data_IF_878759914181
#
_entry.id   IF_878759914181
#
_cell.length_a   1.000
_cell.length_b   1.000
_cell.length_c   1.000
_cell.angle_alpha   90.00
_cell.angle_beta   90.00
_cell.angle_gamma   90.00
#
_symmetry.space_group_name_H-M   'P 1'
#
loop_
_entity.id
_entity.type
_entity.pdbx_description
1 polymer ?
#
# COMPACT_ATOMS: atom_id res chain seq x y z
N UNK A 1 -20.49 23.13 14.87
CA UNK A 1 -19.39 21.81 14.82
C UNK A 1 -18.29 22.45 14.14
N UNK A 2 -17.04 21.63 13.91
CA UNK A 2 -15.88 22.22 12.81
C UNK A 2 -16.43 21.99 11.66
N UNK A 3 -15.66 22.24 10.33
CA UNK A 3 -15.86 21.62 9.42
C UNK A 3 -14.99 20.19 9.15
N UNK A 4 -13.80 20.32 9.74
CA UNK A 4 -13.27 18.58 10.09
C UNK A 4 -14.21 17.36 11.23
N UNK A 5 -14.60 18.14 11.95
CA UNK A 5 -15.80 17.33 12.56
C UNK A 5 -17.14 16.85 11.68
N UNK A 6 -17.51 17.56 10.94
CA UNK A 6 -18.74 17.62 10.01
C UNK A 6 -17.59 16.61 9.08
N UNK A 7 -16.64 16.67 8.64
CA UNK A 7 -15.80 15.83 7.28
C UNK A 7 -15.60 13.91 8.00
N UNK A 8 -15.62 13.86 9.61
CA UNK A 8 -15.56 13.02 10.23
C UNK A 8 -16.95 12.02 9.96
N UNK A 9 -17.43 12.65 10.77
CA UNK A 9 -18.86 12.84 10.66
C UNK A 9 -19.48 11.85 9.76
N UNK A 10 -19.13 12.57 7.79
CA UNK A 10 -19.47 11.87 6.88
C UNK A 10 -19.01 10.82 6.37
N UNK A 11 -17.93 10.95 6.86
CA UNK A 11 -16.34 9.56 7.29
C UNK A 11 -17.37 8.66 7.56
N UNK A 12 -17.41 8.39 8.53
CA UNK A 12 -18.28 7.15 9.59
C UNK A 12 -19.63 6.99 9.16
N UNK A 13 -20.62 7.83 8.31
CA UNK A 13 -21.51 7.49 7.51
C UNK A 13 -21.64 6.53 6.56
N UNK A 14 -20.45 6.87 5.61
CA UNK A 14 -19.82 6.40 4.44
C UNK A 14 -19.65 5.12 4.53
N UNK A 15 -18.79 5.05 5.88
CA UNK A 15 -17.88 3.71 6.30
C UNK A 15 -19.16 2.38 7.17
N UNK A 16 -20.19 3.05 7.35
CA UNK A 16 -21.12 2.28 7.75
C UNK A 16 -22.08 2.09 6.77
N UNK A 17 -22.50 2.77 5.38
CA UNK A 17 -23.09 2.43 4.36
C UNK A 17 -22.26 1.56 3.26
N UNK A 18 -20.71 1.10 3.35
CA UNK A 18 -19.80 0.14 2.69
C UNK A 18 -19.85 -1.04 3.33
N UNK A 19 -19.63 -0.43 5.22
CA UNK A 19 -19.05 -2.00 5.78
C UNK A 19 -19.59 -1.99 6.78
N UNK A 20 -21.38 -1.94 6.83
CA UNK A 20 -21.79 -2.16 7.84
C UNK A 20 -22.12 -1.64 9.22
N UNK A 21 -20.64 -1.08 9.77
CA UNK A 21 -20.28 -0.32 10.45
C UNK A 21 -18.99 0.58 10.42
N UNK A 22 -18.57 1.66 11.08
CA UNK A 22 -17.57 2.34 11.11
C UNK A 22 -16.49 1.34 11.19
N UNK A 23 -15.38 1.84 10.73
CA UNK A 23 -14.40 0.80 10.89
C UNK A 23 -12.97 0.78 12.03
N UNK A 24 -13.55 1.71 12.49
CA UNK A 24 -12.57 1.64 13.89
C UNK A 24 -13.79 0.68 14.66
N UNK A 25 -14.61 0.87 14.89
CA UNK A 25 -15.66 -0.46 15.84
C UNK A 25 -15.42 -1.56 15.14
N UNK A 26 -15.33 -2.30 14.00
CA UNK A 26 -14.83 -3.31 13.58
C UNK A 26 -13.06 -3.37 14.44
N UNK A 27 -12.53 -2.43 14.04
CA UNK A 27 -11.18 -3.12 14.00
C UNK A 27 -10.40 -2.74 15.80
N UNK A 28 -11.09 -1.94 17.03
CA UNK A 28 -10.33 -2.17 17.97
C UNK A 28 -10.70 -3.46 18.85
N UNK A 29 -11.94 -3.77 18.77
CA UNK A 29 -12.04 -5.51 19.61
C UNK A 29 -11.13 -6.35 18.89
N UNK A 30 -10.52 -6.48 17.65
CA UNK A 30 -9.69 -7.08 16.96
C UNK A 30 -8.30 -6.72 18.06
N UNK A 31 -7.81 -5.65 18.07
CA UNK A 31 -6.54 -5.00 18.57
C UNK A 31 -6.58 -6.15 19.80
N UNK A 32 -7.79 -5.76 20.65
CA UNK A 32 -7.49 -6.57 22.05
C UNK A 32 -7.86 -7.34 22.47
N UNK A 33 -8.59 -8.17 21.28
CA UNK A 33 -8.39 -9.79 21.49
C UNK A 33 -7.17 -10.57 20.70
N UNK A 34 -6.64 -10.00 19.52
CA UNK A 34 -5.30 -10.88 19.69
C UNK A 34 -3.99 -10.35 20.08
N UNK A 35 -4.15 -9.28 20.68
CA UNK A 35 -3.41 -8.19 21.86
C UNK A 35 -2.15 -7.77 21.14
N UNK A 36 -2.71 -6.85 19.85
CA UNK A 36 -2.35 -6.33 18.77
C UNK A 36 -2.05 -5.02 19.00
N UNK A 37 -0.86 -4.43 18.28
CA UNK A 37 -0.80 -3.03 18.57
C UNK A 37 -1.61 -2.61 17.29
N UNK A 38 -1.65 -1.65 16.67
CA UNK A 38 -2.31 -1.33 15.62
C UNK A 38 -1.59 -0.89 14.42
N UNK A 39 0.00 -1.16 14.27
CA UNK A 39 1.05 -1.08 13.54
C UNK A 39 1.13 -2.84 13.51
N UNK A 40 1.19 -3.71 14.06
CA UNK A 40 0.74 -4.84 14.04
C UNK A 40 -0.06 -5.46 13.29
N UNK A 41 -1.63 -5.08 13.80
CA UNK A 41 -2.79 -5.47 12.54
C UNK A 41 -2.54 -4.50 11.37
N UNK A 42 -2.31 -3.60 10.85
CA UNK A 42 -1.87 -3.13 9.61
C UNK A 42 -0.52 -3.84 9.29
N UNK A 43 0.04 -4.59 9.72
CA UNK A 43 1.15 -5.30 8.76
C UNK A 43 0.78 -6.44 8.09
N UNK A 44 -0.64 -7.12 9.30
CA UNK A 44 -1.23 -8.57 8.60
C UNK A 44 -2.34 -8.01 8.01
N UNK A 45 -2.89 -6.94 7.32
CA UNK A 45 -3.98 -6.12 6.68
C UNK A 45 -3.16 -5.32 5.52
N UNK A 46 -1.89 -5.45 5.37
CA UNK A 46 -0.84 -5.12 4.42
C UNK A 46 -1.52 -3.71 4.18
N UNK A 47 -1.89 -2.94 5.55
CA UNK A 47 -2.13 -1.31 5.41
C UNK A 47 -0.64 -0.29 5.96
N UNK A 48 -0.67 0.60 6.12
CA UNK A 48 0.68 1.00 7.08
C UNK A 48 -0.12 1.74 8.11
N UNK A 49 0.52 1.58 9.40
CA UNK A 49 -0.65 2.34 10.23
C UNK A 49 -0.60 3.86 10.38
N UNK A 50 -0.37 4.54 9.58
CA UNK A 50 -0.98 5.93 8.91
C UNK A 50 -2.22 6.16 8.68
N UNK A 51 -2.48 4.74 7.43
CA UNK A 51 -3.99 4.43 6.86
C UNK A 51 -4.63 4.40 7.59
N UNK A 52 -4.38 2.77 8.28
CA UNK A 52 -4.91 1.94 9.74
C UNK A 52 -5.94 3.39 10.67
N UNK A 53 -4.50 3.79 11.25
CA UNK A 53 -5.12 5.07 11.96
C UNK A 53 -6.44 6.09 11.58
N UNK A 54 -6.05 6.31 9.97
CA UNK A 54 -6.94 7.70 9.47
C UNK A 54 -8.32 6.98 9.02
N UNK A 55 -8.46 5.25 9.02
CA UNK A 55 -9.71 4.57 8.87
C UNK A 55 -10.40 4.47 10.16
N UNK A 56 -9.88 3.87 10.90
CA UNK A 56 -9.95 3.95 12.65
C UNK A 56 -10.52 5.47 13.34
N UNK A 57 -10.31 6.05 12.63
CA UNK A 57 -10.40 7.40 13.51
C UNK A 57 -11.97 8.25 12.48
N UNK A 58 -12.02 8.01 11.52
CA UNK A 58 -12.96 8.19 11.01
C UNK A 58 -12.56 9.25 9.68
N UNK A 59 -11.24 9.92 9.71
CA UNK A 59 -11.08 10.61 8.62
C UNK A 59 -10.39 10.21 6.98
N UNK A 60 -10.51 9.21 6.70
CA UNK A 60 -10.29 8.09 5.52
C UNK A 60 -12.17 6.78 5.62
N UNK A 61 -12.70 7.47 4.71
CA UNK A 61 -14.05 6.44 4.72
C UNK A 61 -13.92 5.50 3.67
N UNK A 62 -12.84 5.29 3.04
CA UNK A 62 -12.54 3.91 1.94
C UNK A 62 -11.19 3.22 2.46
N UNK A 63 -11.50 1.54 2.38
CA UNK A 63 -10.60 0.71 1.72
C UNK A 63 -10.46 0.63 0.21
N UNK A 64 -9.48 1.28 -0.41
CA UNK A 64 -9.45 1.24 -1.94
C UNK A 64 -8.90 -0.18 -2.46
N UNK A 65 -8.24 -0.86 -1.40
CA UNK A 65 -7.41 -2.31 -2.22
C UNK A 65 -8.41 -3.76 -1.18
N UNK A 66 -9.33 -4.15 -2.20
CA UNK A 66 -9.90 -5.06 -2.51
C UNK A 66 -9.39 -6.17 -1.44
N UNK A 67 -8.02 -6.50 -1.15
CA UNK A 67 -7.33 -7.37 -0.44
C UNK A 67 -7.11 -7.10 0.84
N UNK A 68 -6.96 -6.11 1.35
CA UNK A 68 -7.00 -5.45 2.35
C UNK A 68 -8.70 -6.15 3.05
N UNK A 69 -9.45 -5.51 2.67
CA UNK A 69 -10.60 -6.03 3.12
C UNK A 69 -11.25 -7.69 3.58
N UNK A 70 -10.49 -8.49 2.43
CA UNK A 70 -10.66 -9.58 2.20
C UNK A 70 -9.96 -10.37 3.82
N UNK A 71 -8.78 -9.45 3.95
CA UNK A 71 -7.49 -9.68 5.09
C UNK A 71 -8.21 -9.20 6.09
N UNK A 72 -9.00 -8.23 6.44
CA UNK A 72 -9.87 -8.11 7.76
C UNK A 72 -10.79 -8.98 7.90
N UNK A 73 -11.74 -9.10 6.97
CA UNK A 73 -12.96 -10.23 7.02
C UNK A 73 -12.32 -11.74 7.63
N UNK A 74 -10.93 -11.80 6.83
CA UNK A 74 -10.14 -13.25 7.34
C UNK A 74 -9.80 -13.34 8.83
N UNK A 75 -9.66 -12.36 9.07
CA UNK A 75 -8.97 -11.99 11.05
C UNK A 75 -10.14 -11.88 11.80
N UNK A 76 -11.60 -11.29 11.04
CA UNK A 76 -12.43 -11.24 12.32
C UNK A 76 -13.04 -12.55 12.26
N UNK A 77 -13.33 -13.54 11.54
CA UNK A 77 -13.58 -14.63 11.30
C UNK A 77 -12.97 -15.60 12.14
N UNK A 78 -11.58 -15.47 11.97
CA UNK A 78 -10.60 -16.15 13.03
C UNK A 78 -10.67 -16.16 14.37
N UNK A 79 -10.66 -14.44 15.18
CA UNK A 79 -11.51 -14.05 16.16
C UNK A 79 -12.43 -14.43 16.68
N UNK A 80 -13.44 -14.71 15.62
CA UNK A 80 -14.87 -15.15 16.11
C UNK A 80 -14.95 -16.55 16.10
N UNK A 81 -14.43 -17.36 15.81
CA UNK A 81 -14.32 -18.92 15.85
C UNK A 81 -14.00 -19.21 17.51
N UNK A 82 -15.02 -19.71 18.26
CA UNK A 82 -15.36 -20.11 19.81
C UNK A 82 -13.83 -20.88 20.02
N UNK A 83 -13.12 -21.56 18.92
CA UNK A 83 -12.04 -22.12 19.59
C UNK A 83 -11.01 -21.33 19.74
N UNK A 84 -10.75 -20.09 19.58
CA UNK A 84 -9.76 -18.99 18.96
C UNK A 84 -8.73 -18.81 20.45
N UNK A 85 -9.89 -18.72 21.24
CA UNK A 85 -9.46 -18.35 22.96
C UNK A 85 -8.53 -19.67 23.56
N UNK A 86 -8.50 -20.92 23.27
CA UNK A 86 -7.81 -22.04 23.24
C UNK A 86 -6.86 -22.03 22.68
N UNK A 87 -6.40 -21.32 21.47
CA UNK A 87 -5.67 -21.57 20.24
C UNK A 87 -3.90 -21.07 20.96
N UNK A 88 -3.05 -21.38 21.15
CA UNK A 88 -1.58 -21.36 21.17
C UNK A 88 -1.16 -19.79 20.22
N UNK A 89 -0.60 -19.12 20.98
CA UNK A 89 -0.24 -17.87 20.36
C UNK A 89 0.55 -18.16 19.33
N UNK A 90 1.72 -19.24 19.09
CA UNK A 90 2.29 -19.36 17.93
C UNK A 90 1.53 -19.75 16.62
N UNK A 91 0.12 -20.40 17.12
CA UNK A 91 -1.30 -20.91 16.00
C UNK A 91 -1.57 -19.41 15.59
N UNK A 92 -1.68 -18.45 16.99
CA UNK A 92 -2.54 -17.23 15.90
C UNK A 92 -1.83 -16.55 15.55
N UNK A 93 -0.50 -16.69 15.95
CA UNK A 93 0.75 -16.12 14.80
C UNK A 93 0.77 -16.41 13.50
N UNK A 94 0.92 -17.90 13.58
CA UNK A 94 1.03 -18.80 12.04
C UNK A 94 -0.22 -18.22 11.09
N UNK A 95 -1.29 -18.19 11.58
CA UNK A 95 -2.52 -17.80 10.81
C UNK A 95 -2.52 -16.79 10.65
N UNK A 96 -2.16 -15.57 11.07
CA UNK A 96 -2.35 -14.29 10.82
C UNK A 96 -1.41 -13.75 9.93
N UNK A 97 0.03 -14.89 9.51
CA UNK A 97 1.07 -14.55 8.40
C UNK A 97 0.39 -15.77 7.02
N UNK A 98 -0.63 -16.24 7.54
CA UNK A 98 -1.13 -17.23 6.31
C UNK A 98 -2.63 -16.10 5.59
N UNK A 99 -2.81 -15.20 6.22
CA UNK A 99 -4.15 -14.28 6.30
C UNK A 99 -2.93 -13.38 5.58
N UNK A 100 -2.24 -13.14 5.56
CA UNK A 100 -1.43 -11.74 5.34
C UNK A 100 -0.74 -12.29 3.49
N UNK A 101 -0.28 -13.83 3.59
CA UNK A 101 0.09 -14.00 2.14
C UNK A 101 -1.59 -14.59 1.45
N UNK A 102 -2.52 -14.60 1.60
CA UNK A 102 -3.54 -15.21 0.84
C UNK A 102 -3.42 -14.71 -0.11
N UNK A 103 -3.52 -12.94 -0.31
CA UNK A 103 -3.91 -12.31 -1.42
C UNK A 103 -2.26 -12.05 -2.61
N UNK A 104 -1.26 -12.63 -2.01
CA UNK A 104 -0.66 -13.25 -3.17
C UNK A 104 -0.78 -13.66 -4.89
N UNK A 105 -1.75 -14.94 -4.38
CA UNK A 105 -2.13 -15.55 -5.27
C UNK A 105 -3.08 -14.96 -6.32
N UNK A 106 -4.05 -14.11 -6.24
CA UNK A 106 -5.02 -13.80 -6.99
C UNK A 106 -4.38 -13.14 -8.34
N UNK A 107 -3.46 -12.43 -8.30
CA UNK A 107 -2.66 -11.79 -9.31
C UNK A 107 -1.88 -12.93 -9.95
N UNK A 108 -0.89 -13.42 -9.14
CA UNK A 108 -0.06 -14.54 -9.73
C UNK A 108 -0.61 -16.13 -10.09
N UNK A 109 -2.13 -16.25 -9.85
CA UNK A 109 -2.47 -17.53 -10.37
C UNK A 109 -2.98 -17.42 -11.41
N UNK A 110 -3.07 -16.15 -12.24
CA UNK A 110 -3.33 -16.59 -13.52
C UNK A 110 -2.29 -16.87 -14.59
N UNK A 111 -1.39 -16.44 -14.18
CA UNK A 111 0.42 -16.73 -15.08
C UNK A 111 0.80 -17.93 -14.80
N UNK A 112 0.41 -19.10 -13.98
CA UNK A 112 0.77 -20.61 -13.78
C UNK A 112 -0.21 -21.59 -14.02
N UNK A 113 -0.84 -21.05 -14.96
CA UNK A 113 -1.62 -22.19 -15.99
C UNK A 113 -1.07 -22.43 -17.09
N UNK A 114 -0.16 -21.69 -17.54
CA UNK A 114 0.29 -21.41 -19.15
C UNK A 114 1.87 -21.67 -19.08
N UNK A 115 2.43 -22.93 -19.02
CA UNK A 115 4.08 -23.08 -19.09
C UNK A 115 4.53 -24.60 -18.20
N UNK A 116 3.66 -25.41 -18.83
CA UNK A 116 4.21 -26.72 -18.37
C UNK A 116 3.21 -27.54 -19.69
N UNK A 117 4.63 -27.25 -20.81
CA UNK A 117 5.53 -28.39 -21.87
C UNK A 117 5.43 -27.54 -22.70
N UNK A 118 6.68 -27.59 -22.93
CA UNK A 118 7.50 -28.09 -24.42
C UNK A 118 9.34 -27.93 -24.29
N UNK A 119 9.94 -28.80 -24.42
CA UNK A 119 10.90 -29.38 -24.34
C UNK A 119 12.10 -28.50 -25.78
N UNK A 120 13.13 -28.14 -25.21
CA UNK A 120 14.46 -27.84 -25.63
C UNK A 120 14.46 -26.84 -27.23
N UNK A 121 14.84 -25.67 -26.37
CA UNK A 121 15.01 -24.59 -27.42
C UNK A 121 15.63 -23.31 -26.97
N UNK A 122 17.09 -23.13 -27.06
CA UNK A 122 17.74 -22.04 -27.16
C UNK A 122 17.88 -20.84 -26.08
N UNK A 123 19.62 -21.40 -25.40
CA UNK A 123 19.98 -20.32 -24.55
C UNK A 123 20.93 -18.88 -25.33
N UNK A 124 19.84 -18.12 -25.66
CA UNK A 124 20.76 -16.33 -26.21
C UNK A 124 19.95 -15.47 -26.04
N UNK A 125 19.12 -15.02 -25.31
CA UNK A 125 18.67 -13.60 -25.35
C UNK A 125 18.17 -13.22 -23.78
N UNK A 126 18.49 -13.36 -22.78
CA UNK A 126 17.76 -12.76 -21.05
C UNK A 126 19.16 -11.96 -20.42
N UNK A 127 20.24 -11.74 -21.01
CA UNK A 127 21.25 -11.35 -20.01
C UNK A 127 21.04 -9.72 -19.69
N UNK A 128 19.82 -8.95 -20.71
CA UNK A 128 19.98 -7.43 -20.71
C UNK A 128 18.66 -6.68 -19.73
N UNK A 129 17.55 -7.57 -19.75
CA UNK A 129 16.58 -6.68 -18.84
C UNK A 129 16.74 -6.75 -17.45
N UNK A 130 17.29 -7.31 -16.54
CA UNK A 130 17.75 -7.65 -15.39
C UNK A 130 18.45 -6.55 -14.65
N UNK A 131 19.07 -5.66 -15.55
CA UNK A 131 19.91 -4.57 -14.65
C UNK A 131 18.77 -3.28 -14.62
N UNK A 132 18.15 -2.69 -16.03
CA UNK A 132 17.13 -1.82 -15.95
C UNK A 132 15.82 -1.83 -15.11
N UNK A 133 15.78 -3.43 -14.82
CA UNK A 133 14.63 -3.56 -14.33
C UNK A 133 14.85 -3.14 -12.75
N UNK A 134 15.90 -3.17 -12.10
CA UNK A 134 16.31 -2.89 -10.96
C UNK A 134 16.42 -1.92 -10.49
N UNK A 135 16.54 -0.53 -11.43
CA UNK A 135 17.21 0.78 -11.23
C UNK A 135 15.61 1.47 -11.39
N UNK A 136 14.63 1.07 -12.20
CA UNK A 136 12.83 1.52 -11.58
C UNK A 136 12.48 1.05 -10.68
N UNK A 137 12.43 0.38 -10.27
CA UNK A 137 12.26 -0.60 -8.69
C UNK A 137 11.50 0.42 -8.06
N UNK A 138 12.50 1.33 -7.56
CA UNK A 138 12.05 2.79 -6.22
C UNK A 138 11.45 3.53 -7.04
N UNK A 139 11.33 4.00 -8.50
CA UNK A 139 10.19 4.90 -9.09
C UNK A 139 9.01 4.50 -8.59
N UNK A 140 9.24 3.21 -9.27
CA UNK A 140 7.84 2.26 -8.97
C UNK A 140 7.01 2.55 -7.86
N UNK A 141 7.49 2.15 -6.80
CA UNK A 141 7.60 2.32 -5.26
C UNK A 141 6.41 3.75 -5.14
N UNK A 142 7.82 4.72 -5.57
CA UNK A 142 7.29 5.74 -4.63
C UNK A 142 5.67 6.63 -5.49
N UNK A 143 5.44 5.79 -6.84
CA UNK A 143 4.13 5.94 -7.70
C UNK A 143 3.29 5.42 -7.17
N UNK A 144 3.73 4.00 -6.71
CA UNK A 144 2.34 3.14 -6.01
C UNK A 144 2.15 4.24 -5.61
N UNK A 145 3.13 4.34 -4.00
CA UNK A 145 2.92 5.47 -2.96
C UNK A 145 1.86 6.11 -3.07
N UNK A 146 2.01 7.18 -3.73
CA UNK A 146 1.37 8.59 -3.80
C UNK A 146 -0.11 7.98 -4.79
N UNK A 147 -0.16 7.08 -5.51
CA UNK A 147 -1.46 6.43 -6.25
C UNK A 147 -2.36 5.94 -4.88
N UNK A 148 -1.88 4.87 -4.14
CA UNK A 148 -2.67 4.73 -2.89
C UNK A 148 -2.95 5.87 -1.97
N UNK A 149 -2.35 6.64 -1.41
CA UNK A 149 -2.72 7.58 -0.86
C UNK A 149 -3.88 8.82 -1.05
N UNK A 150 -3.88 9.36 -2.77
CA UNK A 150 -4.60 9.90 -3.23
C UNK A 150 -4.79 9.56 -4.84
N UNK A 151 -5.81 9.88 -5.65
CA UNK A 151 -6.00 10.37 -6.73
C UNK A 151 -5.71 11.15 -7.97
N UNK A 152 -4.94 10.46 -9.05
CA UNK A 152 -4.19 11.36 -9.65
C UNK A 152 -4.84 13.09 -9.46
N UNK A 153 -6.12 12.96 -9.69
CA UNK A 153 -7.21 14.49 -9.76
C UNK A 153 -6.57 14.89 -8.25
N UNK A 154 -6.50 14.25 -7.20
CA UNK A 154 -6.60 15.02 -5.89
C UNK A 154 -5.02 15.37 -5.56
N UNK A 155 -4.23 14.71 -6.44
CA UNK A 155 -2.75 15.05 -6.25
C UNK A 155 -2.40 16.05 -7.44
N UNK A 156 -2.96 15.84 -8.17
CA UNK A 156 -2.44 17.22 -9.41
C UNK A 156 -2.98 18.68 -8.60
N UNK A 157 -4.19 18.87 -7.80
CA UNK A 157 -4.62 19.66 -7.17
C UNK A 157 -3.83 20.01 -5.84
N UNK A 158 -3.42 19.26 -5.31
CA UNK A 158 -2.25 19.00 -4.59
C UNK A 158 -0.99 20.00 -4.71
N UNK A 159 -0.39 19.47 -6.00
CA UNK A 159 0.79 20.29 -6.63
C UNK A 159 0.28 21.20 -7.07
N UNK A 160 -0.58 21.89 -7.79
CA UNK A 160 -1.19 23.09 -7.94
C UNK A 160 -1.07 24.24 -6.74
N UNK A 161 -1.99 23.75 -5.44
CA UNK A 161 -1.55 24.69 -3.97
C UNK A 161 -0.40 24.83 -3.42
N UNK A 162 0.73 24.12 -3.88
CA UNK A 162 1.92 24.01 -3.32
C UNK A 162 2.81 25.09 -4.38
N UNK A 163 2.49 24.68 -5.75
CA UNK A 163 3.41 25.31 -6.95
C UNK A 163 4.31 26.71 -6.76
N UNK A 164 3.72 27.63 -6.53
CA UNK A 164 4.40 29.15 -5.78
C UNK A 164 5.03 28.89 -5.37
N UNK A 165 4.87 28.14 -3.97
CA UNK A 165 6.20 28.59 -3.11
C UNK A 165 7.02 27.05 -3.28
N UNK A 166 7.05 25.99 -3.37
CA UNK A 166 7.31 24.74 -3.24
C UNK A 166 7.25 24.19 -5.00
N UNK A 167 8.02 24.96 -6.27
CA UNK A 167 7.49 23.89 -7.83
C UNK A 167 8.62 23.12 -7.66
N UNK A 168 9.39 22.80 -7.11
CA UNK A 168 10.26 21.26 -6.99
C UNK A 168 9.32 20.37 -6.29
N UNK A 169 8.75 20.41 -5.18
CA UNK A 169 7.80 19.37 -4.58
C UNK A 169 6.46 19.16 -5.41
N UNK A 170 5.91 20.41 -5.80
CA UNK A 170 4.67 20.31 -7.01
C UNK A 170 5.57 19.66 -8.25
N UNK A 171 6.45 19.79 -8.67
CA UNK A 171 7.01 18.75 -9.70
C UNK A 171 7.41 17.06 -9.58
N UNK A 172 7.20 16.82 -8.50
CA UNK A 172 8.05 15.88 -7.67
C UNK A 172 6.22 15.26 -7.75
N UNK A 173 5.35 15.88 -7.01
CA UNK A 173 3.99 15.34 -6.80
C UNK A 173 3.28 14.59 -8.18
N UNK A 174 3.90 15.67 -9.28
CA UNK A 174 2.95 15.08 -10.63
C UNK A 174 3.89 13.96 -11.29
N UNK A 175 5.13 14.16 -11.82
CA UNK A 175 6.24 12.76 -11.76
C UNK A 175 5.73 11.85 -11.27
N UNK A 176 5.44 11.80 -10.01
CA UNK A 176 5.00 10.59 -9.35
C UNK A 176 3.94 9.93 -9.64
N UNK A 177 2.61 11.04 -8.92
CA UNK A 177 0.94 10.63 -8.87
C UNK A 177 0.60 10.45 -10.45
N UNK A 178 1.08 11.35 -11.26
CA UNK A 178 0.43 11.40 -12.43
C UNK A 178 0.85 11.68 -13.68
N UNK A 179 2.06 11.18 -13.76
CA UNK A 179 3.14 11.16 -14.53
C UNK A 179 3.43 9.65 -15.45
N UNK A 180 3.48 9.38 -16.55
CA UNK A 180 4.32 7.48 -17.14
C UNK A 180 5.53 7.45 -16.00
N UNK A 181 5.57 6.30 -16.03
CA UNK A 181 6.58 4.93 -15.46
C UNK A 181 8.06 5.32 -15.57
N UNK A 182 8.36 5.76 -17.02
CA UNK A 182 9.23 6.23 -17.64
C UNK A 182 9.74 7.60 -17.51
N UNK A 183 9.13 8.48 -17.44
CA UNK A 183 9.18 9.45 -16.82
C UNK A 183 9.88 9.60 -15.14
N UNK A 184 8.86 8.95 -14.82
CA UNK A 184 9.56 8.77 -12.75
C UNK A 184 10.57 7.88 -12.77
N UNK A 185 11.41 7.33 -13.69
CA UNK A 185 12.40 6.70 -13.77
C UNK A 185 13.67 7.57 -14.07
N UNK A 186 13.60 8.08 -14.75
CA UNK A 186 14.10 9.18 -15.71
C UNK A 186 14.52 10.35 -14.73
N UNK A 187 13.33 10.75 -13.81
CA UNK A 187 13.23 11.81 -12.72
C UNK A 187 14.24 11.35 -11.59
N UNK A 188 13.96 10.19 -11.09
CA UNK A 188 14.74 9.30 -9.93
C UNK A 188 15.99 9.59 -10.24
N UNK A 189 16.40 9.05 -11.68
CA UNK A 189 17.69 8.80 -11.60
C UNK A 189 18.16 10.10 -12.02
N UNK A 190 17.73 11.27 -12.12
CA UNK A 190 18.30 12.58 -12.46
C UNK A 190 18.66 13.30 -10.98
N UNK A 191 17.04 13.08 -10.05
CA UNK A 191 17.91 13.29 -8.48
C UNK A 191 18.21 12.35 -7.80
N UNK A 192 17.98 11.51 -8.04
CA UNK A 192 19.22 10.36 -6.65
C UNK A 192 19.95 9.97 -7.08
N UNK A 193 20.52 9.45 -8.01
CA UNK A 193 21.87 8.99 -8.78
C UNK A 193 22.55 10.40 -8.85
N UNK A 194 22.12 11.43 -9.66
CA UNK A 194 22.29 12.64 -10.30
C UNK A 194 23.12 13.56 -8.37
N UNK A 195 22.89 13.07 -7.62
CA UNK A 195 22.63 13.75 -6.53
C UNK A 195 24.48 12.95 -5.77
N UNK A 196 24.02 11.63 -5.82
CA UNK A 196 25.05 10.55 -5.55
C UNK A 196 26.12 10.68 -6.12
N UNK A 197 26.47 10.76 -7.67
CA UNK A 197 27.39 11.18 -8.45
C UNK A 197 28.11 12.90 -8.05
N UNK A 198 27.34 13.72 -7.54
CA UNK A 198 27.88 15.23 -7.47
C UNK A 198 28.56 14.84 -6.24
N UNK A 199 28.69 14.28 -4.75
CA UNK A 199 29.14 14.42 -4.07
C UNK A 199 30.08 13.53 -3.80
N UNK A 200 30.10 12.93 -4.69
CA UNK A 200 32.01 11.77 -5.11
C UNK A 200 33.29 12.83 -5.36
N UNK A 201 32.54 13.72 -6.51
CA UNK A 201 33.70 14.81 -6.75
C UNK A 201 34.47 15.36 -6.18
N UNK A 202 33.84 15.59 -4.65
CA UNK A 202 34.62 16.27 -3.41
C UNK A 202 35.15 15.54 -2.63
N UNK A 203 36.08 14.84 -3.22
CA UNK A 203 37.58 14.37 -1.79
C UNK A 203 38.88 15.28 -3.04
N UNK A 204 39.26 15.39 -2.19
CA UNK A 204 40.68 15.79 -2.54
C UNK A 204 41.96 14.78 -2.66
#
# INVERSE_FOLDING_TARGET
MSVAEDAVARNRALQTEWYGEPLGDRVRPLLGRLGLSQSGLAGVLGLSAPMLSQLMSGQRAKISNPAVLHRLMAVEDLVADPGFGALPAADVKARLEEIRGETAATTSGLRMAESGHAAAGDRTAEAGKGAAGRTGEPARLVQALLREVASAAEIDAAADLIADRFPELAEVLRVYGTGRTSEAEVHFARTVLGRVLGDRSVIP
#
